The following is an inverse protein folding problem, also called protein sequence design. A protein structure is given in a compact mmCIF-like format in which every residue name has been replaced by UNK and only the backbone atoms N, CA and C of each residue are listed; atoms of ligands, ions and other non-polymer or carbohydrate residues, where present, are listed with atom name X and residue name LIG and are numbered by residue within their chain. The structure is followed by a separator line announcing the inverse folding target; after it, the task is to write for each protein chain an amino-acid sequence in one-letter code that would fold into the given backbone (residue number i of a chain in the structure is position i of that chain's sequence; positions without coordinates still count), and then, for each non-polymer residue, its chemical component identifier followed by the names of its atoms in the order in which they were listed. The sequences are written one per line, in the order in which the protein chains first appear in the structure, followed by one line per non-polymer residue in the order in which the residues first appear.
data_IF_553238627234
#
_entry.id   IF_553238627234
#
_cell.length_a   1.000
_cell.length_b   1.000
_cell.length_c   1.000
_cell.angle_alpha   90.00
_cell.angle_beta   90.00
_cell.angle_gamma   90.00
#
_symmetry.space_group_name_H-M   'P 1'
#
loop_
_entity.id
_entity.type
_entity.pdbx_description
1 polymer ?
#
# COMPACT_ATOMS: atom_id res chain seq x y z
N UNK A 1 -4.10 19.79 1.26
CA UNK A 1 -5.15 18.70 0.50
C UNK A 1 -3.98 17.55 0.36
N UNK A 2 -5.20 16.58 0.73
CA UNK A 2 -4.54 14.91 0.76
C UNK A 2 -4.77 14.63 -0.84
N UNK A 3 -3.70 14.01 -1.11
CA UNK A 3 -3.62 12.80 -2.27
C UNK A 3 -3.14 11.73 -1.96
N UNK A 4 -3.69 10.63 -2.56
CA UNK A 4 -3.20 9.25 -3.20
C UNK A 4 -3.08 8.69 -4.57
N UNK A 5 -2.27 8.01 -4.98
CA UNK A 5 -1.97 7.29 -5.97
C UNK A 5 -1.30 6.24 -6.14
N UNK A 6 -2.10 4.95 -6.09
CA UNK A 6 -1.92 3.55 -6.74
C UNK A 6 -1.47 3.15 -8.15
N UNK A 7 -0.28 2.68 -8.31
CA UNK A 7 -0.21 2.10 -9.27
C UNK A 7 -0.02 0.45 -9.02
N UNK A 8 -0.66 -0.88 -9.91
CA UNK A 8 -0.79 -1.90 -9.57
C UNK A 8 -0.43 -2.18 -11.25
N UNK A 9 0.25 -3.28 -11.46
CA UNK A 9 0.72 -4.16 -12.58
C UNK A 9 0.78 -5.17 -12.47
N UNK A 10 0.19 -6.38 -13.55
CA UNK A 10 0.48 -7.97 -13.25
C UNK A 10 1.59 -7.91 -14.49
N UNK A 11 2.73 -8.46 -13.88
CA UNK A 11 3.79 -8.43 -15.21
C UNK A 11 3.48 -9.85 -15.55
N UNK A 12 3.44 -10.79 -14.99
CA UNK A 12 3.20 -12.21 -15.58
C UNK A 12 1.80 -12.92 -14.37
N UNK A 13 1.19 -13.86 -15.54
CA UNK A 13 -0.31 -14.40 -14.48
C UNK A 13 -0.10 -14.42 -13.22
N UNK A 14 1.40 -15.56 -12.88
CA UNK A 14 1.26 -15.38 -11.16
C UNK A 14 1.96 -14.26 -10.73
N UNK A 15 2.36 -12.78 -11.33
CA UNK A 15 3.50 -12.28 -10.54
C UNK A 15 2.98 -10.76 -10.73
N UNK A 16 2.53 -10.39 -9.89
CA UNK A 16 2.27 -8.77 -9.51
C UNK A 16 3.05 -7.69 -8.71
N UNK A 17 2.86 -6.25 -9.10
CA UNK A 17 4.00 -5.66 -8.22
C UNK A 17 2.87 -4.78 -8.22
N UNK A 18 2.98 -3.62 -7.23
CA UNK A 18 1.82 -2.34 -6.49
C UNK A 18 2.48 -1.35 -5.74
N UNK A 19 2.61 -0.22 -6.24
CA UNK A 19 3.36 0.83 -5.32
C UNK A 19 2.10 1.83 -4.78
N UNK A 20 2.24 2.27 -4.06
CA UNK A 20 1.63 3.48 -3.70
C UNK A 20 2.15 5.16 -3.18
N UNK A 21 1.74 6.09 -3.30
CA UNK A 21 2.11 7.10 -2.93
C UNK A 21 1.06 8.18 -2.44
N UNK A 22 1.33 8.55 -0.73
CA UNK A 22 0.48 9.64 -0.73
C UNK A 22 1.08 10.94 0.17
N UNK A 23 -0.21 11.73 0.56
CA UNK A 23 0.12 12.61 1.86
C UNK A 23 -1.30 12.66 2.40
N UNK A 24 -1.41 12.56 3.98
CA UNK A 24 -2.23 13.04 4.78
C UNK A 24 -2.32 13.82 5.58
N UNK A 25 -3.03 14.61 5.65
CA UNK A 25 -3.47 15.75 6.41
C UNK A 25 -4.24 15.72 7.49
N UNK A 26 -3.34 15.62 8.61
CA UNK A 26 -3.85 15.36 9.89
C UNK A 26 -4.43 16.38 11.29
N UNK A 27 -6.13 16.64 10.65
CA UNK A 27 -5.84 18.06 11.71
C UNK A 27 -6.18 17.10 13.06
N UNK A 28 -5.47 17.49 14.30
CA UNK A 28 -5.83 17.27 15.64
C UNK A 28 -6.25 18.56 16.31
N UNK A 29 -7.31 18.32 16.77
CA UNK A 29 -8.18 19.35 17.18
C UNK A 29 -8.20 18.47 19.07
N UNK A 30 -7.29 19.23 19.97
CA UNK A 30 -7.40 18.83 21.34
C UNK A 30 -7.16 20.07 22.29
N UNK A 31 -8.63 19.65 23.51
CA UNK A 31 -8.49 21.04 24.61
C UNK A 31 -7.62 22.04 24.65
N UNK A 32 -6.31 21.77 24.40
CA UNK A 32 -5.19 22.17 25.01
C UNK A 32 -4.20 22.71 23.68
N UNK A 33 -4.37 22.41 22.88
CA UNK A 33 -3.47 22.16 21.61
C UNK A 33 -4.03 22.09 20.51
N UNK A 34 -3.68 22.66 19.49
CA UNK A 34 -4.49 22.46 17.57
C UNK A 34 -3.08 22.16 16.82
N UNK A 35 -2.95 20.90 16.44
CA UNK A 35 -1.43 20.79 15.89
C UNK A 35 -2.41 20.29 14.63
N UNK A 36 -1.77 20.74 13.29
CA UNK A 36 -1.87 20.02 11.94
C UNK A 36 -1.28 19.71 11.56
N UNK A 37 -0.66 17.65 11.07
CA UNK A 37 0.44 16.88 10.82
C UNK A 37 0.29 16.78 9.35
N UNK A 38 0.85 16.63 8.63
CA UNK A 38 1.02 16.87 7.07
C UNK A 38 1.99 15.16 6.92
N UNK A 39 1.93 14.32 6.76
CA UNK A 39 2.86 12.97 5.90
C UNK A 39 2.55 12.74 5.29
N UNK A 40 3.65 12.40 4.89
CA UNK A 40 4.16 11.73 3.15
C UNK A 40 4.39 10.28 3.49
N UNK A 41 3.47 9.42 2.65
CA UNK A 41 3.98 7.73 2.81
C UNK A 41 4.31 7.43 1.27
N UNK A 42 4.86 6.52 1.36
CA UNK A 42 5.36 5.15 0.19
C UNK A 42 5.63 3.81 0.45
N UNK A 43 4.35 3.25 0.22
CA UNK A 43 4.77 1.58 -0.31
C UNK A 43 5.14 1.19 -1.36
N UNK A 44 5.39 0.14 -1.43
CA UNK A 44 5.87 -1.13 -2.53
C UNK A 44 6.30 -2.16 -1.95
N UNK A 45 5.29 -2.68 -2.95
CA UNK A 45 5.07 -4.19 -2.98
C UNK A 45 5.44 -5.27 -4.06
N UNK A 46 5.06 -6.17 -3.74
CA UNK A 46 4.84 -7.54 -4.71
C UNK A 46 3.99 -9.04 -4.28
N UNK A 47 3.47 -9.63 -5.22
CA UNK A 47 2.51 -10.40 -5.11
C UNK A 47 2.78 -11.48 -5.58
N UNK A 48 3.00 -12.66 -5.53
CA UNK A 48 3.27 -14.07 -6.58
C UNK A 48 2.17 -15.42 -6.05
N UNK A 49 1.29 -15.46 -7.16
CA UNK A 49 0.77 -17.15 -7.04
C UNK A 49 1.74 -17.98 -6.79
N UNK A 50 1.86 -18.60 -5.55
CA UNK A 50 2.36 -19.96 -5.52
C UNK A 50 1.94 -21.32 -5.91
N UNK A 51 0.41 -20.86 -6.90
CA UNK A 51 -0.23 -21.91 -6.92
C UNK A 51 -0.81 -22.40 -8.44
N UNK A 52 -0.23 -23.02 -9.25
CA UNK A 52 -1.01 -23.56 -9.90
C UNK A 52 -1.93 -24.30 -10.22
N UNK A 53 -3.17 -24.03 -9.95
CA UNK A 53 -4.30 -25.38 -10.25
C UNK A 53 -4.18 -26.24 -11.23
N UNK A 54 -4.15 -27.63 -10.54
CA UNK A 54 -4.73 -28.35 -11.15
C UNK A 54 -5.88 -28.42 -11.76
N UNK A 55 -6.72 -29.24 -12.84
CA UNK A 55 -8.05 -29.36 -13.23
C UNK A 55 -8.69 -29.67 -12.45
N UNK A 56 -10.08 -28.72 -11.70
CA UNK A 56 -10.54 -28.99 -10.71
C UNK A 56 -10.32 -28.09 -9.33
N UNK A 57 -9.27 -27.99 -9.37
CA UNK A 57 -8.84 -26.91 -8.35
C UNK A 57 -9.38 -25.87 -8.45
N UNK A 58 -9.57 -24.82 -6.72
CA UNK A 58 -9.99 -23.39 -6.77
C UNK A 58 -8.92 -23.17 -6.00
N UNK A 59 -7.54 -24.18 -5.47
CA UNK A 59 -6.71 -22.83 -4.30
C UNK A 59 -6.07 -21.68 -4.73
N UNK A 60 -6.09 -20.78 -4.16
CA UNK A 60 -5.04 -19.68 -4.50
C UNK A 60 -4.34 -19.45 -3.57
N UNK A 61 -2.56 -19.85 -3.39
CA UNK A 61 -1.93 -19.51 -2.69
C UNK A 61 -0.78 -18.15 -3.06
N UNK A 62 -1.38 -17.50 -2.41
CA UNK A 62 -0.85 -16.11 -2.63
C UNK A 62 0.96 -15.58 -1.23
N UNK A 63 1.78 -15.63 -2.08
CA UNK A 63 3.25 -15.03 -1.16
C UNK A 63 3.02 -13.98 -1.52
N UNK A 64 3.24 -12.28 -0.95
CA UNK A 64 3.52 -11.34 -1.35
C UNK A 64 4.29 -10.48 0.11
N UNK A 65 5.23 -9.70 -0.31
CA UNK A 65 5.93 -8.79 0.43
C UNK A 65 5.51 -7.32 0.03
N UNK A 66 5.47 -6.65 1.35
CA UNK A 66 5.21 -5.31 1.37
C UNK A 66 6.64 -4.30 1.78
N UNK A 67 7.22 -3.48 1.44
CA UNK A 67 7.73 -2.11 2.43
C UNK A 67 6.92 -0.84 2.37
N UNK A 68 6.80 -0.23 3.65
CA UNK A 68 6.12 1.11 3.68
C UNK A 68 6.97 1.75 4.40
N UNK A 69 7.52 3.12 4.07
CA UNK A 69 7.94 4.71 4.41
C UNK A 69 7.18 5.33 4.64
N UNK A 70 7.27 6.68 5.83
CA UNK A 70 6.61 8.04 5.92
C UNK A 70 7.50 8.62 6.68
N UNK A 71 7.08 10.19 5.83
CA UNK A 71 7.97 11.06 6.74
C UNK A 71 6.55 12.18 7.16
N UNK A 72 6.83 12.71 8.32
CA UNK A 72 5.69 13.64 8.89
C UNK A 72 6.42 14.76 9.12
N UNK A 73 6.27 16.01 8.97
CA UNK A 73 6.18 17.45 9.42
C UNK A 73 5.20 17.67 10.71
N UNK A 74 5.78 18.62 11.84
CA UNK A 74 4.58 18.70 12.50
C UNK A 74 4.93 20.65 13.22
#
# INVERSE_FOLDING_TARGET
MSYELITSLRIFEDFSIASEIGSLDRYVEDENVNFTSTGEYIKFGFDYNLFNNWTGMDNSIYLGMRFATSSFNN
#
